data_IF_560623674395
#
_entry.id   IF_560623674395
#
_cell.length_a   1.000
_cell.length_b   1.000
_cell.length_c   1.000
_cell.angle_alpha   90.00
_cell.angle_beta   90.00
_cell.angle_gamma   90.00
#
_symmetry.space_group_name_H-M   'P 1'
#
loop_
_entity.id
_entity.type
_entity.pdbx_description
1 polymer ?
#
# COMPACT_ATOMS: atom_id res chain seq x y z
N UNK A 1 3.77 8.28 15.90
CA UNK A 1 4.36 7.05 17.18
C UNK A 1 3.31 6.23 17.45
N UNK A 2 2.00 7.05 17.68
CA UNK A 2 0.66 6.61 18.72
C UNK A 2 0.15 5.52 17.52
N UNK A 3 0.41 5.29 16.35
CA UNK A 3 0.01 4.14 15.19
C UNK A 3 0.74 3.08 15.51
N UNK A 4 2.24 3.39 15.42
CA UNK A 4 3.42 2.48 15.67
C UNK A 4 2.96 1.50 17.12
N UNK A 5 2.96 2.51 18.45
CA UNK A 5 2.51 1.50 19.33
C UNK A 5 1.63 0.82 19.62
N UNK A 6 0.36 1.44 18.95
CA UNK A 6 -0.88 1.04 18.57
C UNK A 6 -0.91 -0.76 17.97
N UNK A 7 -0.34 -0.54 16.54
CA UNK A 7 0.00 -1.48 16.00
C UNK A 7 0.83 -2.75 16.08
N UNK A 8 1.90 -2.31 16.64
CA UNK A 8 2.66 -2.88 17.46
C UNK A 8 3.99 -3.04 16.57
N UNK A 9 3.69 -1.92 15.60
CA UNK A 9 4.91 -2.02 14.19
C UNK A 9 5.64 -0.90 14.40
N UNK A 10 6.75 -1.29 13.61
CA UNK A 10 7.58 0.65 13.53
C UNK A 10 7.17 1.27 12.24
N UNK A 11 5.79 0.97 11.59
CA UNK A 11 5.42 1.19 10.36
C UNK A 11 4.17 2.20 11.03
N UNK A 12 3.53 3.65 10.59
CA UNK A 12 2.96 4.17 10.82
C UNK A 12 2.36 4.72 9.26
N UNK A 13 2.90 4.77 8.51
CA UNK A 13 2.25 4.98 6.96
C UNK A 13 3.12 4.62 6.04
N UNK A 14 2.32 4.69 4.93
CA UNK A 14 2.60 4.01 3.89
C UNK A 14 2.19 4.83 2.31
N UNK A 15 2.94 4.62 1.15
CA UNK A 15 2.79 5.74 -0.05
C UNK A 15 3.70 4.74 -1.36
N UNK A 16 2.73 4.98 -2.04
CA UNK A 16 3.51 4.47 -3.59
C UNK A 16 4.37 5.38 -4.48
N UNK A 17 5.10 4.88 -4.51
CA UNK A 17 6.09 5.79 -5.70
C UNK A 17 6.30 5.28 -6.54
N UNK A 18 5.93 6.28 -7.85
CA UNK A 18 6.05 6.36 -8.66
C UNK A 18 7.39 6.27 -9.57
N UNK A 19 7.43 5.08 -10.83
CA UNK A 19 9.19 4.96 -11.69
C UNK A 19 9.60 5.98 -11.90
N UNK A 20 8.80 7.78 -11.60
CA UNK A 20 9.84 8.72 -11.84
C UNK A 20 10.79 8.98 -10.34
N UNK A 21 10.29 8.42 -9.63
CA UNK A 21 11.26 8.33 -8.31
C UNK A 21 10.44 9.66 -7.24
N UNK A 22 9.59 10.36 -8.29
CA UNK A 22 9.30 11.93 -7.53
C UNK A 22 8.18 12.08 -7.42
N UNK A 23 6.76 11.55 -7.97
CA UNK A 23 5.63 11.30 -7.53
C UNK A 23 5.48 10.27 -6.14
N UNK A 24 4.69 10.69 -5.36
CA UNK A 24 4.70 10.12 -4.37
C UNK A 24 2.67 9.93 -4.13
N UNK A 25 2.29 8.76 -4.66
CA UNK A 25 0.88 8.72 -4.27
C UNK A 25 0.23 8.35 -3.05
N UNK A 26 -0.36 8.78 -2.08
CA UNK A 26 -0.78 8.25 -0.77
C UNK A 26 -2.37 9.20 -0.58
N UNK A 27 -2.74 8.50 1.06
CA UNK A 27 -3.63 9.59 1.83
C UNK A 27 -2.69 9.19 3.01
N UNK A 28 -2.73 10.86 3.13
CA UNK A 28 -1.97 11.15 5.06
C UNK A 28 -3.59 11.84 5.86
N UNK A 29 -3.75 11.72 6.79
CA UNK A 29 -4.51 12.08 7.76
C UNK A 29 -3.86 13.76 8.10
N UNK A 30 -2.71 13.87 8.07
CA UNK A 30 -1.84 15.62 8.56
C UNK A 30 -1.92 15.88 7.67
N UNK A 31 -2.02 15.81 6.36
CA UNK A 31 -1.88 16.86 4.98
C UNK A 31 -3.26 17.22 4.58
N UNK A 32 -3.64 16.47 3.74
CA UNK A 32 -4.58 16.91 3.17
C UNK A 32 -5.96 16.14 3.26
N UNK A 33 -5.96 15.18 4.25
CA UNK A 33 -6.95 14.06 3.87
C UNK A 33 -7.54 13.06 3.28
N UNK A 34 -6.73 13.41 2.16
CA UNK A 34 -7.47 13.29 0.25
C UNK A 34 -6.12 11.87 0.16
N UNK A 35 -6.85 11.39 -0.97
CA UNK A 35 -5.92 10.76 -2.05
C UNK A 35 -5.19 11.57 -2.75
N UNK A 36 -3.84 11.40 -2.61
CA UNK A 36 -3.06 12.96 -3.69
C UNK A 36 -1.99 12.47 -3.93
N UNK A 37 -1.49 13.11 -5.43
CA UNK A 37 0.06 12.70 -5.56
C UNK A 37 0.58 14.08 -5.05
N UNK A 38 1.54 14.03 -4.80
CA UNK A 38 3.06 14.72 -3.92
C UNK A 38 4.01 14.57 -4.61
N UNK A 39 5.29 15.72 -5.26
CA UNK A 39 6.24 15.85 -5.30
C UNK A 39 7.21 15.69 -4.31
N UNK A 40 8.02 14.57 -3.81
CA UNK A 40 8.89 14.77 -2.53
C UNK A 40 10.53 14.79 -3.08
N UNK A 41 10.79 16.36 -2.52
CA UNK A 41 12.28 16.29 -3.21
C UNK A 41 13.36 16.49 -2.09
N UNK A 42 12.50 16.59 -0.98
CA UNK A 42 13.65 16.34 0.66
C UNK A 42 12.79 15.60 1.31
N UNK A 43 13.01 14.29 0.76
CA UNK A 43 12.20 13.57 1.86
C UNK A 43 13.77 12.36 2.85
N UNK A 44 13.35 12.88 4.24
CA UNK A 44 14.22 11.63 4.95
C UNK A 44 14.34 10.19 4.61
N UNK A 45 15.25 9.92 3.58
CA UNK A 45 15.35 8.49 2.74
C UNK A 45 15.29 7.72 4.17
N UNK A 46 15.88 7.33 5.36
CA UNK A 46 16.19 6.68 6.13
C UNK A 46 14.77 6.68 7.09
N UNK A 47 13.80 7.66 6.94
CA UNK A 47 12.45 7.16 7.85
C UNK A 47 11.77 6.25 6.84
N UNK A 48 11.77 5.73 5.59
CA UNK A 48 11.49 4.93 4.95
C UNK A 48 12.00 3.35 4.73
N UNK A 49 11.39 2.50 4.59
CA UNK A 49 11.75 1.24 3.56
C UNK A 49 11.08 1.28 2.43
N UNK A 50 11.93 1.05 1.13
CA UNK A 50 11.24 1.36 0.03
C UNK A 50 11.77 -0.26 -0.57
N UNK A 51 10.13 -0.41 -0.91
CA UNK A 51 9.96 -2.11 -1.29
C UNK A 51 9.67 -1.98 -3.52
N UNK A 52 10.45 -2.55 -3.79
CA UNK A 52 10.92 -2.16 -5.28
C UNK A 52 9.98 -3.12 -6.27
N UNK A 53 9.24 -2.99 -7.12
CA UNK A 53 8.72 -4.31 -7.76
C UNK A 53 8.75 -3.71 -9.52
N UNK A 54 9.03 -4.83 -10.20
CA UNK A 54 8.98 -4.30 -11.54
C UNK A 54 8.09 -4.71 -11.99
N UNK A 55 7.46 -3.75 -12.70
CA UNK A 55 6.20 -3.57 -12.83
C UNK A 55 5.87 -3.63 -14.47
N UNK A 56 4.97 -3.48 -15.17
CA UNK A 56 4.28 -3.29 -16.52
C UNK A 56 3.56 -2.06 -17.01
N UNK A 57 3.81 -1.32 -18.39
CA UNK A 57 2.85 -0.16 -18.34
C UNK A 57 1.24 -0.63 -18.33
N UNK A 58 0.93 -1.79 -18.27
CA UNK A 58 -0.56 -1.60 -17.76
C UNK A 58 -1.11 -1.75 -16.47
N UNK A 59 -0.20 -2.39 -15.96
CA UNK A 59 -0.61 -2.36 -13.89
C UNK A 59 -0.18 -1.22 -13.87
N UNK A 60 0.70 -0.29 -14.40
CA UNK A 60 1.08 0.84 -14.31
C UNK A 60 -0.17 1.91 -14.57
N UNK A 61 -0.48 1.52 -15.80
CA UNK A 61 -1.93 2.19 -16.08
C UNK A 61 -2.97 2.13 -15.54
N UNK A 62 -3.77 0.75 -14.75
CA UNK A 62 -4.51 0.31 -13.59
C UNK A 62 -4.20 1.32 -12.65
N UNK A 63 -2.56 1.46 -11.92
CA UNK A 63 -2.87 1.83 -10.68
C UNK A 63 -3.18 3.65 -10.67
N UNK A 64 -3.12 4.29 -12.25
CA UNK A 64 -2.95 5.31 -12.40
C UNK A 64 -4.66 5.62 -12.67
N UNK A 65 -5.07 4.89 -13.38
CA UNK A 65 -7.09 5.01 -13.57
C UNK A 65 -7.53 4.93 -11.75
N UNK A 66 -7.19 4.33 -11.01
CA UNK A 66 -7.66 3.95 -10.00
C UNK A 66 -7.25 5.16 -8.54
N UNK A 67 -6.17 5.83 -9.31
CA UNK A 67 -5.99 6.99 -8.27
C UNK A 67 -6.60 8.02 -9.28
N UNK A 68 -6.95 8.16 -10.12
CA UNK A 68 -7.90 9.18 -10.66
C UNK A 68 -9.24 9.18 -10.14
N UNK A 69 -9.82 7.82 -10.10
CA UNK A 69 -10.86 7.37 -9.36
C UNK A 69 -11.02 8.32 -8.11
N UNK A 70 -10.11 7.82 -7.34
CA UNK A 70 -9.95 7.70 -5.76
C UNK A 70 -9.45 9.36 -5.34
N UNK A 71 -8.96 9.97 -6.23
CA UNK A 71 -7.84 11.02 -6.13
C UNK A 71 -8.76 12.45 -4.78
N UNK A 72 -10.64 12.15 -4.93
CA UNK A 72 -11.11 13.26 -4.12
C UNK A 72 -11.69 12.76 -2.73
N UNK A 73 -11.22 11.18 -2.66
CA UNK A 73 -11.58 10.03 -1.50
C UNK A 73 -11.30 10.52 -0.40
N UNK A 74 -11.63 10.82 0.99
CA UNK A 74 -11.50 11.14 2.12
C UNK A 74 -10.74 10.30 2.99
N UNK A 75 -10.00 10.34 3.49
CA UNK A 75 -9.53 9.56 4.78
C UNK A 75 -10.32 9.01 5.84
N UNK A 76 -10.33 7.43 6.16
CA UNK A 76 -11.11 7.00 6.84
C UNK A 76 -11.08 6.58 8.45
N UNK A 77 -10.83 7.70 9.18
CA UNK A 77 -10.65 7.69 10.37
C UNK A 77 -11.15 7.04 10.91
N UNK A 78 -12.61 6.52 10.82
CA UNK A 78 -13.21 5.49 11.55
C UNK A 78 -13.18 4.14 11.46
N UNK A 79 -13.02 4.03 9.77
CA UNK A 79 -12.69 2.46 9.11
C UNK A 79 -11.05 2.17 10.10
N UNK A 80 -10.08 2.95 9.89
CA UNK A 80 -8.59 2.36 10.68
C UNK A 80 -8.89 2.42 11.85
N UNK A 81 -9.54 2.98 12.48
CA UNK A 81 -9.98 2.28 14.06
C UNK A 81 -10.65 1.59 14.60
N UNK A 82 -11.74 1.39 13.58
CA UNK A 82 -12.63 0.62 13.81
C UNK A 82 -11.82 -1.00 13.05
N UNK A 83 -11.30 -0.85 12.54
CA UNK A 83 -10.41 -2.14 11.49
C UNK A 83 -9.51 -2.62 12.46
N UNK A 84 -9.43 -1.59 13.42
CA UNK A 84 -7.97 -2.43 15.24
C UNK A 84 -8.86 -2.84 16.15
N UNK A 85 -9.85 -2.71 16.49
CA UNK A 85 -10.66 -3.19 17.57
C UNK A 85 -11.93 -4.17 17.46
N UNK A 86 -12.13 -4.20 16.01
CA UNK A 86 -13.42 -5.48 15.63
C UNK A 86 -12.72 -5.82 14.83
N UNK A 87 -13.23 -7.51 14.74
CA UNK A 87 -12.53 -8.59 14.39
C UNK A 87 -13.94 -8.64 12.40
N UNK A 88 -14.27 -7.37 12.09
CA UNK A 88 -14.80 -7.05 10.75
C UNK A 88 -14.75 -5.88 10.67
N UNK A 89 -14.29 -5.63 8.82
CA UNK A 89 -13.97 -4.66 8.44
C UNK A 89 -15.23 -3.99 7.83
N UNK A 90 -15.52 -3.11 8.25
CA UNK A 90 -16.61 -2.39 7.82
C UNK A 90 -15.81 -1.27 6.64
N UNK A 91 -16.11 -1.56 5.48
CA UNK A 91 -15.71 -0.66 4.06
C UNK A 91 -16.33 0.71 4.17
N UNK A 92 -16.32 2.24 4.35
CA UNK A 92 -17.11 2.69 4.20
C UNK A 92 -16.58 3.41 2.52
N UNK A 93 -18.09 4.08 1.98
CA UNK A 93 -18.10 4.39 0.49
C UNK A 93 -17.16 5.85 0.80
N UNK A 94 -16.58 5.95 -0.32
CA UNK A 94 -15.91 7.03 -0.89
C UNK A 94 -14.48 7.58 0.07
N UNK A 95 -14.13 6.77 1.28
CA UNK A 95 -12.85 6.36 2.40
C UNK A 95 -11.82 5.52 2.02
N UNK A 96 -10.85 5.96 2.26
CA UNK A 96 -9.98 4.99 2.94
C UNK A 96 -9.12 5.21 3.57
N UNK A 97 -7.91 4.63 4.16
CA UNK A 97 -6.69 4.95 4.86
C UNK A 97 -5.48 4.72 3.80
N UNK A 98 -4.08 4.60 4.15
CA UNK A 98 -3.39 4.37 3.48
C UNK A 98 -2.86 3.45 3.29
N UNK A 99 -2.54 2.25 4.22
CA UNK A 99 -2.02 0.66 3.73
C UNK A 99 -3.60 -0.01 2.96
N UNK A 100 -4.72 0.56 3.20
CA UNK A 100 -5.73 -0.14 2.42
C UNK A 100 -5.80 0.03 1.25
N UNK A 101 -5.78 1.62 0.58
CA UNK A 101 -5.72 2.13 -0.53
C UNK A 101 -4.24 1.71 -1.54
N UNK A 102 -3.19 1.67 -0.68
CA UNK A 102 -1.79 1.09 -1.80
C UNK A 102 -2.73 -0.59 -1.39
N UNK A 103 -2.38 -1.70 -0.76
CA UNK A 103 -3.33 -2.96 -0.86
C UNK A 103 -4.19 -2.95 -2.03
N UNK A 104 -4.99 -2.25 -2.08
CA UNK A 104 -6.28 -2.36 -3.00
C UNK A 104 -5.77 -1.95 -4.55
N UNK A 105 -4.55 -0.89 -4.67
CA UNK A 105 -4.14 -0.58 -5.75
C UNK A 105 -3.32 -1.65 -6.68
N UNK A 106 -2.47 -2.08 -5.73
CA UNK A 106 -1.50 -3.29 -5.83
C UNK A 106 -2.06 -4.70 -6.33
N UNK A 107 -3.31 -4.63 -6.01
CA UNK A 107 -4.53 -6.04 -5.75
C UNK A 107 -5.37 -5.90 -7.28
N UNK A 108 -5.48 -5.07 -7.89
CA UNK A 108 -6.49 -4.81 -9.06
C UNK A 108 -5.55 -4.69 -10.32
N UNK A 109 -4.28 -4.00 -9.90
CA UNK A 109 -3.23 -4.22 -10.92
C UNK A 109 -2.40 -5.15 -11.11
N UNK A 110 -2.82 -6.47 -10.06
CA UNK A 110 -1.94 -7.91 -10.03
C UNK A 110 -0.33 -7.78 -10.07
N UNK A 111 0.21 -6.50 -9.22
CA UNK A 111 1.26 -6.72 -8.83
C UNK A 111 1.32 -7.65 -7.81
N UNK A 112 0.59 -7.57 -6.88
CA UNK A 112 0.81 -8.33 -5.69
C UNK A 112 -0.24 -9.38 -6.08
N UNK A 113 0.00 -10.63 -5.42
CA UNK A 113 -1.29 -11.88 -5.95
C UNK A 113 -2.28 -11.79 -4.76
N UNK A 114 -3.57 -11.71 -5.45
CA UNK A 114 -4.67 -11.87 -4.37
C UNK A 114 -4.37 -12.61 -3.79
N UNK A 115 -4.16 -14.20 -3.50
CA UNK A 115 -4.33 -15.37 -2.77
C UNK A 115 -3.21 -15.02 -1.57
N UNK A 116 -2.09 -14.01 -1.92
CA UNK A 116 -1.00 -13.57 -0.69
C UNK A 116 -1.81 -12.54 0.23
N UNK A 117 -2.34 -11.60 -0.40
CA UNK A 117 -3.66 -10.82 0.56
C UNK A 117 -4.60 -11.53 1.21
N UNK A 118 -5.24 -12.65 0.43
CA UNK A 118 -6.56 -13.28 1.39
C UNK A 118 -5.70 -14.04 2.37
N UNK A 119 -4.49 -14.35 2.82
CA UNK A 119 -4.50 -15.08 4.03
C UNK A 119 -4.08 -13.71 5.30
N UNK A 120 -4.42 -12.61 4.85
CA UNK A 120 -4.29 -11.65 5.88
C UNK A 120 -5.37 -11.24 5.71
N UNK A 121 -6.39 -11.65 6.51
CA UNK A 121 -7.74 -11.04 6.97
C UNK A 121 -7.71 -9.55 6.88
N UNK A 122 -8.83 -8.91 5.66
CA UNK A 122 -8.66 -7.42 5.27
C UNK A 122 -9.08 -6.89 6.43
N UNK A 123 -9.78 -7.20 7.88
CA UNK A 123 -9.62 -6.43 9.09
C UNK A 123 -8.26 -5.90 9.98
N UNK A 124 -7.15 -6.29 9.38
CA UNK A 124 -5.86 -5.72 9.77
C UNK A 124 -5.04 -5.79 8.96
N UNK A 125 -5.44 -4.66 8.29
CA UNK A 125 -4.25 -3.40 6.95
C UNK A 125 -3.64 -2.80 7.16
N UNK A 126 -3.61 -2.92 8.81
CA UNK A 126 -2.62 -1.94 9.17
C UNK A 126 -0.85 -1.78 8.02
N UNK A 127 -0.16 -0.66 8.35
CA UNK A 127 1.06 0.14 7.14
C UNK A 127 2.16 -1.45 7.51
N UNK A 128 2.39 -1.72 8.89
CA UNK A 128 3.25 -3.04 9.69
C UNK A 128 3.04 -4.57 8.42
N UNK A 129 1.24 -4.74 8.45
CA UNK A 129 1.08 -5.99 7.72
C UNK A 129 0.88 -5.57 6.17
N UNK A 130 1.08 -4.57 5.44
CA UNK A 130 1.08 -4.16 4.35
C UNK A 130 2.53 -4.40 4.24
N UNK A 131 3.52 -3.87 5.13
CA UNK A 131 4.87 -4.55 4.37
C UNK A 131 5.13 -5.75 4.65
N UNK A 132 4.41 -6.51 5.08
CA UNK A 132 4.24 -8.21 5.38
C UNK A 132 3.88 -9.10 3.82
N UNK A 133 3.34 -8.33 3.65
CA UNK A 133 2.38 -8.98 2.34
C UNK A 133 3.07 -8.74 1.15
N UNK A 134 3.81 -6.94 1.05
CA UNK A 134 4.60 -6.77 -0.33
C UNK A 134 5.92 -7.62 -0.35
N UNK A 135 6.85 -7.54 1.50
CA UNK A 135 7.59 -8.87 1.70
C UNK A 135 7.76 -9.84 1.16
N UNK A 136 6.41 -10.68 1.38
CA UNK A 136 6.56 -11.89 0.83
C UNK A 136 5.98 -11.97 -0.89
N UNK A 137 5.63 -11.13 -1.20
CA UNK A 137 5.26 -11.70 -2.61
C UNK A 137 6.61 -10.90 -3.65
N UNK A 138 7.04 -9.97 -3.19
CA UNK A 138 8.72 -9.65 -3.06
C UNK A 138 9.41 -11.29 -3.21
N UNK A 139 9.37 -11.38 -2.25
CA UNK A 139 10.54 -13.05 -2.10
C UNK A 139 9.96 -14.11 -3.23
N UNK A 140 8.44 -14.42 -3.38
CA UNK A 140 7.75 -15.28 -4.53
C UNK A 140 8.77 -14.76 -6.16
N UNK A 141 8.57 -13.46 -6.34
CA UNK A 141 8.73 -13.04 -7.57
C UNK A 141 10.26 -13.32 -8.00
N UNK A 142 11.54 -13.18 -6.44
CA UNK A 142 12.96 -13.19 -6.99
C UNK A 142 13.12 -15.07 -6.93
N UNK A 143 12.49 -15.78 -6.53
CA UNK A 143 12.49 -16.99 -6.32
C UNK A 143 11.99 -17.66 -7.42
N UNK A 144 10.90 -17.20 -8.17
CA UNK A 144 10.11 -17.32 -9.50
C UNK A 144 11.32 -17.36 -10.79
N UNK A 145 11.90 -16.24 -10.38
CA UNK A 145 12.79 -15.12 -11.27
C UNK A 145 14.63 -16.21 -11.35
N UNK A 146 14.73 -16.65 -10.36
CA UNK A 146 16.07 -17.51 -9.93
C UNK A 146 15.59 -18.97 -10.59
N UNK A 147 14.69 -19.53 -10.32
CA UNK A 147 14.07 -20.81 -11.27
C UNK A 147 13.80 -20.56 -12.77
N UNK A 148 13.61 -19.42 -13.33
CA UNK A 148 13.43 -19.56 -14.81
C UNK A 148 14.70 -19.35 -15.40
N UNK A 149 16.01 -18.37 -14.73
CA UNK A 149 16.98 -18.54 -15.02
C UNK A 149 18.00 -19.72 -14.75
N UNK A 150 17.62 -20.88 -14.40
CA UNK A 150 18.58 -21.84 -14.27
C UNK A 150 18.22 -22.78 -14.92
N UNK A 151 16.62 -22.58 -15.74
CA UNK A 151 15.88 -23.85 -16.80
C UNK A 151 16.68 -23.27 -18.39
N UNK A 152 17.38 -22.21 -18.10
CA UNK A 152 18.31 -21.50 -19.66
C UNK A 152 19.53 -21.99 -19.55
#
# INVERSE_FOLDING_TARGET
>A
RLICWWTKSRYSHAELVLPDNKHWIGISPFLSSKVESRIKTDCNIEEWDFVDFKITEEQLKTILAFFKETKECRYDWIGMLLSQFLPFHIKRKNKWYCSEWIAYALRISNVVDWQTIKIYDQSDLSPGTLHTIIMKQKRKNDEQNMENQSNL
#
